data_IF_663869648022
#
_entry.id   IF_663869648022
#
_cell.length_a   1.000
_cell.length_b   1.000
_cell.length_c   1.000
_cell.angle_alpha   90.00
_cell.angle_beta   90.00
_cell.angle_gamma   90.00
#
_symmetry.space_group_name_H-M   'P 1'
#
loop_
_entity.id
_entity.type
_entity.pdbx_description
1 polymer ?
#
# COMPACT_ATOMS: atom_id res chain seq x y z
N UNK A 1 13.10 -8.65 -5.06
CA UNK A 1 13.46 -9.99 -4.04
C UNK A 1 11.84 -10.60 -3.90
N UNK A 2 11.99 -11.76 -3.91
CA UNK A 2 10.59 -12.39 -3.82
C UNK A 2 10.17 -12.78 -2.25
N UNK A 3 9.05 -11.87 -2.09
CA UNK A 3 8.14 -11.81 -1.07
C UNK A 3 7.07 -13.69 -0.87
N UNK A 4 8.04 -14.49 -0.11
CA UNK A 4 7.72 -15.55 0.58
C UNK A 4 6.22 -15.89 0.48
N UNK A 5 5.55 -15.15 1.75
CA UNK A 5 4.78 -14.95 2.24
C UNK A 5 3.54 -13.92 1.86
N UNK A 6 3.73 -13.39 0.73
CA UNK A 6 2.88 -12.31 0.06
C UNK A 6 1.16 -12.52 0.32
N UNK A 7 1.18 -13.72 -0.29
CA UNK A 7 -0.23 -13.92 -0.29
C UNK A 7 -1.20 -14.21 1.30
N UNK A 8 0.07 -14.49 2.01
CA UNK A 8 -0.67 -14.35 3.54
C UNK A 8 -0.80 -12.81 3.49
N UNK A 9 0.22 -12.27 3.89
CA UNK A 9 0.00 -10.82 3.90
C UNK A 9 -0.92 -10.01 2.85
N UNK A 10 -1.25 -10.68 1.79
CA UNK A 10 -2.23 -9.47 1.42
C UNK A 10 -3.62 -10.51 1.94
N UNK A 11 -3.97 -11.57 2.32
CA UNK A 11 -5.15 -11.79 2.90
C UNK A 11 -5.62 -11.37 4.36
N UNK A 12 -4.22 -11.13 5.52
CA UNK A 12 -4.09 -10.20 6.26
C UNK A 12 -4.56 -8.92 6.13
N UNK A 13 -4.24 -8.40 5.45
CA UNK A 13 -4.23 -6.78 5.26
C UNK A 13 -5.78 -6.64 4.59
N UNK A 14 -6.21 -7.42 3.84
CA UNK A 14 -7.75 -7.58 3.22
C UNK A 14 -8.79 -7.73 4.47
N UNK A 15 -8.20 -8.94 5.38
CA UNK A 15 -9.05 -9.04 6.59
C UNK A 15 -9.06 -7.92 7.68
N UNK A 16 -8.02 -7.09 8.05
CA UNK A 16 -7.66 -5.97 9.06
C UNK A 16 -8.49 -5.22 8.00
N UNK A 17 -8.45 -4.60 6.83
CA UNK A 17 -9.13 -3.35 6.44
C UNK A 17 -11.02 -3.72 6.41
N UNK A 18 -11.09 -4.96 6.03
CA UNK A 18 -12.77 -5.17 6.16
C UNK A 18 -13.25 -5.45 7.87
N UNK A 19 -12.59 -5.51 8.89
CA UNK A 19 -12.72 -5.76 10.11
C UNK A 19 -13.32 -6.92 10.50
N UNK A 20 -12.76 -8.17 9.94
CA UNK A 20 -12.93 -9.10 10.11
C UNK A 20 -11.75 -10.26 10.65
N UNK A 21 -10.66 -9.63 10.66
CA UNK A 21 -9.21 -9.97 10.89
C UNK A 21 -9.22 -11.00 12.16
N UNK A 22 -9.35 -12.22 12.39
CA UNK A 22 -9.03 -12.92 13.27
C UNK A 22 -8.50 -13.46 14.80
N UNK A 23 -7.11 -12.66 13.74
CA UNK A 23 -5.97 -12.45 14.98
C UNK A 23 -5.66 -11.30 15.78
N UNK A 24 -4.12 -10.82 15.59
CA UNK A 24 -4.02 -9.04 16.32
C UNK A 24 -3.72 -8.29 15.19
N UNK A 25 -4.85 -7.63 15.00
CA UNK A 25 -4.19 -6.47 13.95
C UNK A 25 -3.24 -5.62 14.13
N UNK A 26 -2.54 -5.18 15.10
CA UNK A 26 -1.41 -4.78 15.71
C UNK A 26 -0.40 -5.88 15.61
N UNK A 27 -0.48 -6.82 15.16
CA UNK A 27 0.64 -7.76 14.80
C UNK A 27 1.36 -7.86 13.56
N UNK A 28 0.14 -7.97 12.86
CA UNK A 28 -0.17 -7.44 11.01
C UNK A 28 0.75 -6.01 11.09
N UNK A 29 0.18 -4.88 11.74
CA UNK A 29 1.32 -3.73 11.03
C UNK A 29 2.03 -3.39 11.60
N UNK A 30 2.80 -4.34 12.60
CA UNK A 30 4.36 -4.23 13.03
C UNK A 30 5.10 -5.36 11.61
N UNK A 31 4.39 -6.08 11.40
CA UNK A 31 5.05 -7.39 10.85
C UNK A 31 5.16 -6.32 9.07
N UNK A 32 4.05 -5.42 9.07
CA UNK A 32 4.01 -4.77 7.72
C UNK A 32 5.60 -3.94 8.02
N UNK A 33 5.20 -2.92 9.38
CA UNK A 33 5.76 -1.94 8.93
C UNK A 33 8.20 -2.46 9.62
N UNK A 34 8.37 -3.51 9.94
CA UNK A 34 9.35 -4.26 9.57
C UNK A 34 9.46 -4.82 7.99
N UNK A 35 8.79 -5.23 7.58
CA UNK A 35 8.95 -5.64 6.29
C UNK A 35 8.97 -4.74 5.00
N UNK A 36 8.45 -3.33 5.47
CA UNK A 36 8.70 -2.09 5.14
C UNK A 36 10.44 -1.48 5.36
N UNK A 37 10.69 -1.71 6.15
CA UNK A 37 12.26 -1.59 6.86
C UNK A 37 13.46 -2.02 6.27
N UNK A 38 12.79 -3.53 6.23
CA UNK A 38 13.69 -4.29 5.45
C UNK A 38 14.02 -4.07 3.96
N UNK A 39 12.73 -3.92 3.24
CA UNK A 39 12.76 -3.78 1.90
C UNK A 39 13.86 -1.96 1.46
N UNK A 40 13.70 -1.37 2.67
CA UNK A 40 13.94 -0.40 1.94
C UNK A 40 15.83 -0.35 2.26
N UNK A 41 16.20 -1.17 3.17
CA UNK A 41 17.48 -1.11 3.57
C UNK A 41 18.26 -2.20 2.49
N UNK A 42 17.46 -3.36 1.91
CA UNK A 42 18.14 -4.55 1.47
C UNK A 42 18.67 -4.00 0.14
N UNK A 43 20.10 -4.34 -0.22
CA UNK A 43 20.76 -4.04 -1.55
C UNK A 43 20.94 -5.31 -2.12
N UNK A 44 20.45 -5.06 -3.83
CA UNK A 44 20.00 -4.00 -3.98
C UNK A 44 18.91 -3.69 -3.80
N UNK A 45 18.33 -2.36 -3.99
CA UNK A 45 17.36 -1.71 -3.45
C UNK A 45 15.83 -2.44 -4.79
N UNK A 46 14.86 -2.64 -4.37
CA UNK A 46 14.05 -3.03 -4.93
C UNK A 46 12.23 -2.38 -4.51
N UNK A 47 12.35 -1.17 -5.99
CA UNK A 47 10.84 -0.69 -5.56
C UNK A 47 9.71 -1.46 -4.99
N UNK A 48 9.83 -1.88 -5.99
CA UNK A 48 8.36 -2.81 -5.71
C UNK A 48 8.18 -3.77 -4.55
N UNK A 49 8.85 -4.42 -3.77
CA UNK A 49 8.64 -4.73 -2.14
C UNK A 49 8.43 -3.75 -1.59
N UNK A 50 9.00 -2.57 -2.04
CA UNK A 50 9.06 -1.35 -0.89
C UNK A 50 7.69 -0.53 -1.24
N UNK A 51 7.01 -0.65 -2.55
CA UNK A 51 5.52 -0.03 -2.71
C UNK A 51 4.64 -1.51 -2.16
N UNK A 52 5.18 -2.53 -2.28
CA UNK A 52 3.70 -3.62 -2.05
C UNK A 52 3.98 -3.59 0.00
N UNK A 53 4.92 -3.16 0.73
CA UNK A 53 4.69 -3.27 2.42
C UNK A 53 4.27 -1.49 2.42
N UNK A 54 4.38 -0.24 1.50
CA UNK A 54 4.02 0.44 2.07
C UNK A 54 2.36 0.74 1.48
N UNK A 55 1.76 0.51 0.50
CA UNK A 55 0.13 -0.36 0.40
C UNK A 55 -0.34 -1.37 0.94
N UNK A 56 0.01 -1.73 1.85
CA UNK A 56 -0.24 -2.71 2.76
C UNK A 56 -0.87 -1.77 4.15
N UNK A 57 0.38 -0.49 4.38
CA UNK A 57 0.27 0.27 5.58
C UNK A 57 -0.77 1.09 5.23
N UNK A 58 -0.79 1.21 4.02
CA UNK A 58 -2.31 1.99 3.67
C UNK A 58 -3.32 1.86 3.62
N UNK A 59 -3.90 0.21 3.13
CA UNK A 59 -4.97 -0.29 3.14
C UNK A 59 -5.36 -0.61 4.27
N UNK A 60 -4.54 -0.62 5.36
CA UNK A 60 -5.05 -0.85 7.11
C UNK A 60 -5.25 0.39 7.87
N UNK A 61 -4.73 1.41 7.34
CA UNK A 61 -5.08 3.05 7.53
C UNK A 61 -6.56 2.86 8.82
N UNK A 62 -7.67 2.19 8.24
CA UNK A 62 -9.07 2.51 8.70
C UNK A 62 -8.88 1.45 10.07
N UNK A 63 -8.30 1.08 10.48
CA UNK A 63 -8.03 -0.25 11.88
C UNK A 63 -7.05 0.70 12.36
N UNK A 64 -6.31 2.21 12.10
CA UNK A 64 -5.43 2.79 12.66
C UNK A 64 -5.84 3.93 13.23
N UNK A 65 -6.80 4.36 12.13
CA UNK A 65 -7.44 5.52 12.51
C UNK A 65 -9.09 5.22 13.76
N UNK A 66 -9.12 4.22 13.49
CA UNK A 66 -10.66 3.80 14.22
C UNK A 66 -10.92 2.46 15.38
N UNK A 67 -9.94 1.49 15.25
CA UNK A 67 -9.64 0.55 15.93
C UNK A 67 -8.90 0.30 17.40
N UNK A 68 -8.56 1.52 17.65
CA UNK A 68 -7.19 1.84 18.78
C UNK A 68 -6.74 0.66 18.99
N UNK A 69 -5.38 1.02 17.90
CA UNK A 69 -4.26 0.01 18.23
C UNK A 69 -3.30 0.93 19.22
N UNK A 70 -2.54 0.03 19.56
CA UNK A 70 -1.53 0.27 20.75
C UNK A 70 -0.76 1.92 20.14
N UNK A 71 -1.23 3.07 20.94
CA UNK A 71 -0.40 4.69 20.82
C UNK A 71 1.14 4.37 20.12
N UNK A 72 1.52 3.71 20.67
CA UNK A 72 2.83 3.45 20.17
C UNK A 72 3.17 3.66 18.55
N UNK A 73 2.13 2.16 18.61
CA UNK A 73 2.65 1.59 16.98
C UNK A 73 1.38 2.65 16.03
N UNK A 74 0.06 3.21 16.61
CA UNK A 74 -0.18 4.20 15.74
C UNK A 74 0.97 5.84 15.58
N UNK A 75 1.56 5.92 16.30
CA UNK A 75 3.02 6.80 16.11
C UNK A 75 3.47 6.46 15.19
N UNK A 76 3.93 4.99 15.19
CA UNK A 76 4.84 4.66 14.50
C UNK A 76 4.65 4.75 12.52
N UNK A 77 3.07 3.97 12.73
CA UNK A 77 2.56 4.14 11.41
C UNK A 77 2.43 5.16 10.48
N UNK A 78 1.81 5.77 10.97
CA UNK A 78 1.72 7.85 11.08
C UNK A 78 2.80 8.48 10.62
N UNK A 79 4.43 8.23 11.67
CA UNK A 79 5.27 8.50 11.21
C UNK A 79 6.03 7.92 9.71
N UNK A 80 5.49 6.58 9.49
CA UNK A 80 6.33 6.40 8.63
C UNK A 80 5.16 6.88 7.26
N UNK A 81 3.95 7.22 7.48
CA UNK A 81 3.12 7.02 6.03
C UNK A 81 3.69 8.79 5.74
N UNK A 82 3.34 9.67 6.69
CA UNK A 82 4.15 10.68 6.32
C UNK A 82 5.66 10.95 5.66
N UNK A 83 6.38 10.10 6.39
CA UNK A 83 7.97 9.69 5.73
C UNK A 83 7.69 9.86 4.19
N UNK A 84 7.22 8.46 3.86
CA UNK A 84 6.67 8.08 2.23
C UNK A 84 5.64 9.81 1.61
N UNK A 85 5.23 10.18 2.04
CA UNK A 85 4.57 11.22 1.89
C UNK A 85 5.60 12.04 1.33
N UNK A 86 6.86 12.33 1.69
CA UNK A 86 8.00 13.45 1.92
C UNK A 86 8.44 13.07 0.49
N UNK A 87 8.61 11.78 0.07
CA UNK A 87 9.22 11.06 -0.94
C UNK A 87 8.63 11.60 -2.10
N UNK A 88 7.71 12.33 -2.08
CA UNK A 88 6.50 13.37 -3.36
C UNK A 88 7.59 14.21 -4.18
N UNK A 89 8.12 13.54 -5.28
CA UNK A 89 8.44 14.49 -6.60
C UNK A 89 7.09 14.25 -7.20
N UNK A 90 7.19 15.54 -7.63
CA UNK A 90 6.26 15.46 -8.80
C UNK A 90 6.27 14.70 -10.20
N UNK A 91 5.19 13.68 -10.37
CA UNK A 91 5.57 12.98 -11.69
C UNK A 91 5.48 13.80 -13.01
N UNK A 92 6.70 13.78 -13.72
CA UNK A 92 6.58 14.52 -15.01
C UNK A 92 5.86 13.53 -15.82
N UNK A 93 5.63 12.16 -15.75
CA UNK A 93 5.81 11.32 -16.65
C UNK A 93 4.51 10.88 -17.01
N UNK A 94 3.65 11.06 -16.54
CA UNK A 94 1.79 10.88 -16.09
C UNK A 94 1.08 11.95 -16.14
N UNK A 95 0.21 11.90 -16.47
CA UNK A 95 -0.77 13.16 -16.63
C UNK A 95 -1.80 13.29 -15.50
N UNK A 96 -2.17 11.73 -14.87
CA UNK A 96 -3.36 11.69 -13.85
C UNK A 96 -2.26 10.42 -12.80
N UNK A 97 -2.75 9.91 -12.08
CA UNK A 97 -2.58 9.04 -10.80
C UNK A 97 -3.72 8.78 -10.35
N UNK A 98 -4.10 7.41 -9.81
CA UNK A 98 -4.79 7.31 -8.70
C UNK A 98 -4.81 7.75 -7.61
N UNK A 99 -3.78 8.23 -6.69
CA UNK A 99 -3.59 8.82 -6.12
C UNK A 99 -4.37 10.52 -5.67
N UNK A 100 -4.73 10.96 -7.11
CA UNK A 100 -5.42 12.06 -7.21
C UNK A 100 -6.56 11.95 -7.00
N UNK A 101 -7.30 10.78 -6.76
CA UNK A 101 -8.28 10.17 -6.41
C UNK A 101 -8.50 10.18 -5.05
N UNK A 102 -9.76 10.20 -4.38
CA UNK A 102 -9.97 10.09 -3.05
C UNK A 102 -9.35 8.67 -2.13
N UNK A 103 -8.65 8.12 -1.50
CA UNK A 103 -8.04 7.26 -0.72
C UNK A 103 -9.03 6.00 -0.88
N UNK A 104 -10.30 6.16 -0.13
CA UNK A 104 -11.00 5.15 -0.35
C UNK A 104 -11.64 4.75 -2.13
N UNK A 105 -11.36 5.81 -2.70
CA UNK A 105 -11.96 5.43 -4.36
C UNK A 105 -11.28 3.85 -4.93
N UNK A 106 -10.10 3.51 -4.52
CA UNK A 106 -9.02 2.73 -4.95
C UNK A 106 -9.14 1.62 -4.20
N UNK A 107 -9.09 1.90 -2.62
CA UNK A 107 -8.98 0.33 -1.54
C UNK A 107 -9.05 -0.78 -1.80
N UNK A 108 -10.50 -0.98 -2.82
CA UNK A 108 -10.80 -2.59 -3.37
C UNK A 108 -10.14 -2.86 -4.46
N UNK A 109 -9.59 -2.08 -5.02
CA UNK A 109 -8.34 -2.32 -6.10
C UNK A 109 -7.35 -2.37 -5.44
N UNK A 110 -7.29 -2.86 -4.00
CA UNK A 110 -5.57 -2.91 -3.28
C UNK A 110 -5.28 -4.50 -3.66
N UNK A 111 -5.98 -5.38 -3.26
CA UNK A 111 -5.80 -6.79 -3.73
C UNK A 111 -4.89 -7.14 -4.79
N UNK A 112 -5.66 -6.84 -6.24
CA UNK A 112 -5.14 -7.05 -7.69
C UNK A 112 -4.27 -6.18 -7.87
N UNK A 113 -4.05 -5.07 -7.24
CA UNK A 113 -2.73 -4.32 -7.45
C UNK A 113 -1.38 -4.69 -6.58
N UNK A 114 -1.38 -5.48 -5.42
CA UNK A 114 -0.51 -5.97 -4.60
C UNK A 114 0.08 -7.35 -5.19
N UNK A 115 -1.45 -8.14 -6.06
CA UNK A 115 -0.34 -9.42 -6.78
C UNK A 115 0.06 -8.82 -7.70
N UNK A 116 -0.04 -8.42 -8.39
CA UNK A 116 0.13 -7.56 -9.75
C UNK A 116 1.58 -7.59 -9.26
N UNK A 117 1.91 -6.10 -8.58
CA UNK A 117 3.36 -5.69 -8.24
C UNK A 117 4.48 -6.92 -7.87
N UNK A 118 3.96 -8.26 -7.13
CA UNK A 118 5.08 -8.49 -7.16
C UNK A 118 4.88 -10.01 -7.94
N UNK A 119 4.66 -9.75 -9.29
CA UNK A 119 4.16 -10.80 -9.91
C UNK A 119 3.63 -12.27 -9.27
N UNK A 120 2.61 -12.07 -8.36
CA UNK A 120 2.24 -13.28 -7.49
C UNK A 120 1.24 -14.09 -8.04
N UNK A 121 0.00 -14.18 -8.96
CA UNK A 121 -0.45 -14.77 -9.89
C UNK A 121 -1.11 -14.20 -11.18
N UNK A 122 -1.43 -15.55 -11.99
CA UNK A 122 -1.97 -14.38 -13.29
C UNK A 122 -3.35 -14.48 -13.24
N UNK A 123 -4.41 -14.57 -12.17
CA UNK A 123 -5.86 -14.50 -11.67
C UNK A 123 -6.02 -12.55 -11.87
N UNK A 124 -4.97 -12.15 -12.17
CA UNK A 124 -5.10 -10.65 -12.54
C UNK A 124 -4.16 -9.94 -13.50
N UNK A 125 -4.80 -8.92 -14.37
CA UNK A 125 -3.85 -8.36 -15.65
C UNK A 125 -4.39 -6.93 -15.10
N UNK A 126 -2.78 -6.02 -15.25
CA UNK A 126 -2.97 -4.60 -15.67
C UNK A 126 -4.11 -3.92 -16.33
N UNK A 127 -4.72 -4.50 -17.46
CA UNK A 127 -5.70 -3.98 -17.87
C UNK A 127 -7.33 -4.28 -17.66
N UNK A 128 -7.10 -5.62 -16.56
CA UNK A 128 -8.61 -6.01 -15.75
C UNK A 128 -8.44 -4.82 -14.35
N UNK A 129 -7.20 -4.20 -14.07
CA UNK A 129 -7.04 -3.32 -12.78
C UNK A 129 -7.50 -2.04 -13.46
N UNK A 130 -7.25 -1.69 -14.78
CA UNK A 130 -7.15 -0.53 -15.14
C UNK A 130 -9.12 -0.46 -16.00
N UNK A 131 -9.33 -1.38 -16.11
CA UNK A 131 -11.27 -1.14 -16.41
C UNK A 131 -11.77 -1.14 -14.87
N UNK A 132 -11.30 -1.74 -13.49
CA UNK A 132 -11.90 -1.16 -12.79
C UNK A 132 -11.36 0.26 -11.80
N UNK A 133 -10.58 0.91 -12.34
CA UNK A 133 -10.01 2.26 -11.39
C UNK A 133 -10.07 3.07 -12.72
N UNK A 134 -10.61 2.68 -13.54
CA UNK A 134 -10.44 3.90 -14.95
C UNK A 134 -9.01 4.22 -15.30
N UNK A 135 -7.81 4.09 -14.85
CA UNK A 135 -6.63 4.03 -14.78
C UNK A 135 -6.43 4.30 -16.25
N UNK A 136 -5.55 5.29 -16.69
CA UNK A 136 -5.00 5.44 -17.94
C UNK A 136 -3.93 4.17 -18.72
N UNK A 137 -3.90 4.93 -20.38
CA UNK A 137 -2.59 4.02 -20.81
C UNK A 137 -1.42 3.67 -20.66
N UNK A 138 -0.61 2.58 -20.07
CA UNK A 138 0.02 1.88 -19.08
C UNK A 138 -0.05 1.76 -18.04
N UNK A 139 -1.13 1.32 -17.47
CA UNK A 139 -1.44 0.97 -15.71
C UNK A 139 -0.32 0.39 -14.78
N UNK A 140 0.06 -0.55 -15.63
CA UNK A 140 1.78 -1.05 -14.95
C UNK A 140 2.47 0.24 -14.37
N UNK A 141 3.00 1.25 -15.33
CA UNK A 141 3.98 2.04 -15.35
C UNK A 141 2.95 3.11 -14.47
N UNK A 142 1.97 3.28 -14.23
CA UNK A 142 1.22 4.22 -13.39
C UNK A 142 1.46 3.70 -11.86
N UNK A 143 0.97 3.08 -11.48
CA UNK A 143 0.74 2.27 -10.49
C UNK A 143 1.65 2.28 -9.97
N UNK A 144 2.68 1.70 -10.27
CA UNK A 144 4.18 1.62 -10.28
C UNK A 144 5.06 2.83 -9.53
N UNK A 145 4.24 4.09 -10.06
CA UNK A 145 4.99 5.17 -9.96
C UNK A 145 5.18 5.68 -8.74
N UNK A 146 6.17 6.16 -7.71
CA UNK A 146 6.56 6.39 -6.70
C UNK A 146 5.61 7.36 -6.28
N UNK A 147 5.00 8.51 -7.14
CA UNK A 147 3.85 9.56 -6.99
C UNK A 147 2.96 8.44 -6.09
N UNK A 148 2.30 7.34 -6.45
CA UNK A 148 1.09 6.99 -6.18
C UNK A 148 1.12 6.54 -4.84
N UNK A 149 2.63 5.89 -4.47
CA UNK A 149 2.89 5.47 -2.63
C UNK A 149 2.78 6.53 -2.19
N UNK A 150 3.79 7.64 -2.36
CA UNK A 150 3.41 8.77 -1.96
C UNK A 150 1.81 9.83 -1.38
N UNK A 151 1.39 10.04 -2.49
CA UNK A 151 0.05 10.12 -2.74
C UNK A 151 -1.15 9.84 -1.43
N UNK A 152 -1.11 7.98 -1.88
CA UNK A 152 -2.02 7.23 -0.92
C UNK A 152 -1.47 7.19 0.72
N UNK A 153 -0.31 7.06 1.01
CA UNK A 153 0.68 7.48 1.97
C UNK A 153 -0.30 8.91 2.89
N UNK A 154 0.25 10.01 2.33
CA UNK A 154 -0.12 11.40 2.45
C UNK A 154 -1.92 11.36 2.72
N UNK A 155 -3.04 10.66 2.16
CA UNK A 155 -4.20 10.72 2.07
C UNK A 155 -4.21 9.89 3.79
N UNK A 156 -3.96 8.53 3.65
CA UNK A 156 -4.28 7.91 4.92
C UNK A 156 -3.19 8.31 6.06
N UNK A 157 -2.37 8.71 6.35
CA UNK A 157 -1.59 9.91 7.70
C UNK A 157 -2.61 10.28 7.71
N UNK A 158 -3.16 11.97 7.17
CA UNK A 158 -3.89 12.51 6.89
C UNK A 158 -5.63 11.93 7.66
N UNK A 159 -5.80 10.76 7.35
CA UNK A 159 -7.24 10.39 7.42
C UNK A 159 -6.82 9.79 9.27
N UNK A 160 -5.65 9.27 9.63
CA UNK A 160 -5.27 9.11 10.65
C UNK A 160 -5.34 9.78 12.14
N UNK A 161 -4.80 11.26 11.78
CA UNK A 161 -4.83 12.38 12.54
C UNK A 161 -3.34 12.55 12.65
#
# INVERSE_FOLDING_TARGET
MIIDNAGELIGDWESVYQGYFPGDPDEVLRDTLNGLARARSTQPYDPATSAFYAFGLVWTYGYVASGDPDPELTRQVTTTLAALAVTDSPCAAHEAHPCDDGLDTHLEAFEPLLTLLIDLSDDYTWDDLAEATGTATDPESVWRCPHNVAGFARAAAEAIG
#
